data_IF_067573544515
#
_entry.id   IF_067573544515
#
_cell.length_a   1.000
_cell.length_b   1.000
_cell.length_c   1.000
_cell.angle_alpha   90.00
_cell.angle_beta   90.00
_cell.angle_gamma   90.00
#
_symmetry.space_group_name_H-M   'P 1'
#
loop_
_entity.id
_entity.type
_entity.pdbx_description
1 polymer ?
#
# COMPACT_ATOMS: atom_id res chain seq x y z
N UNK A 1 -44.44 25.79 -28.79
CA UNK A 1 -43.57 24.95 -27.44
C UNK A 1 -42.41 24.71 -27.93
N UNK A 2 -41.50 25.70 -26.78
CA UNK A 2 -40.23 26.08 -27.31
C UNK A 2 -39.73 24.62 -26.49
N UNK A 3 -38.74 24.07 -27.29
CA UNK A 3 -38.09 22.69 -27.00
C UNK A 3 -37.30 22.77 -25.86
N UNK A 4 -37.25 22.23 -24.57
CA UNK A 4 -36.21 22.62 -23.62
C UNK A 4 -35.03 21.96 -23.92
N UNK A 5 -33.88 22.40 -24.13
CA UNK A 5 -32.87 21.22 -24.65
C UNK A 5 -31.98 21.25 -23.25
N UNK A 6 -32.42 21.39 -22.29
CA UNK A 6 -32.62 20.48 -20.66
C UNK A 6 -32.60 19.06 -20.92
N UNK A 7 -33.79 18.68 -21.38
CA UNK A 7 -33.85 17.27 -21.29
C UNK A 7 -33.90 16.52 -22.60
N UNK A 8 -32.57 17.23 -23.45
CA UNK A 8 -31.28 16.32 -23.78
C UNK A 8 -30.28 16.31 -23.54
N UNK A 9 -30.27 16.56 -22.31
CA UNK A 9 -28.97 16.43 -21.47
C UNK A 9 -29.13 15.52 -20.70
N UNK A 10 -28.03 14.60 -20.86
CA UNK A 10 -27.60 13.12 -19.85
C UNK A 10 -27.32 14.03 -18.50
N UNK A 11 -27.96 13.30 -17.22
CA UNK A 11 -27.69 13.96 -16.03
C UNK A 11 -26.42 14.65 -15.26
N UNK A 12 -25.43 13.90 -15.87
CA UNK A 12 -24.24 14.02 -15.09
C UNK A 12 -23.08 15.15 -16.37
N UNK A 13 -23.92 15.51 -17.54
CA UNK A 13 -23.27 16.97 -18.20
C UNK A 13 -22.87 17.94 -17.85
N UNK A 14 -24.08 18.57 -16.90
CA UNK A 14 -23.56 19.73 -16.01
C UNK A 14 -22.93 19.48 -15.24
N UNK A 15 -23.02 18.48 -14.13
CA UNK A 15 -21.75 18.38 -13.08
C UNK A 15 -20.63 18.20 -13.36
N UNK A 16 -20.48 17.20 -14.34
CA UNK A 16 -19.22 17.25 -14.71
C UNK A 16 -18.32 18.33 -15.82
N UNK A 17 -19.69 18.89 -16.12
CA UNK A 17 -18.75 20.65 -17.15
C UNK A 17 -18.55 21.20 -16.03
N UNK A 18 -19.24 21.02 -15.01
CA UNK A 18 -18.86 22.25 -13.95
C UNK A 18 -17.13 21.98 -13.02
N UNK A 19 -17.41 20.75 -12.76
CA UNK A 19 -16.15 20.47 -12.17
C UNK A 19 -14.77 20.49 -12.94
N UNK A 20 -14.94 20.30 -14.30
CA UNK A 20 -13.33 21.41 -15.26
C UNK A 20 -13.65 22.68 -14.97
N UNK A 21 -14.81 23.80 -14.96
CA UNK A 21 -14.72 24.99 -14.54
C UNK A 21 -14.51 25.44 -13.22
N UNK A 22 -14.63 24.50 -11.85
CA UNK A 22 -14.84 24.52 -10.82
C UNK A 22 -13.53 25.31 -10.09
N UNK A 23 -12.29 25.31 -10.73
CA UNK A 23 -10.72 25.90 -10.22
C UNK A 23 -10.09 27.00 -11.49
N UNK A 24 -11.16 28.18 -10.75
CA UNK A 24 -10.81 29.55 -11.73
C UNK A 24 -9.60 29.82 -11.20
N UNK A 25 -8.59 30.45 -11.98
CA UNK A 25 -7.14 30.47 -11.52
C UNK A 25 -7.08 32.10 -10.77
N UNK A 26 -6.32 32.38 -10.49
CA UNK A 26 -5.60 33.62 -9.10
C UNK A 26 -5.97 34.98 -9.72
N UNK A 27 -6.87 35.73 -9.82
CA UNK A 27 -6.87 37.25 -10.39
C UNK A 27 -5.98 37.79 -9.84
N UNK A 28 -4.54 38.23 -10.02
CA UNK A 28 -3.63 39.41 -9.67
C UNK A 28 -4.02 40.69 -10.52
N UNK A 29 -4.14 41.62 -9.68
CA UNK A 29 -3.91 43.15 -10.44
C UNK A 29 -2.86 44.15 -10.16
N UNK A 30 -1.83 42.52 -11.02
CA UNK A 30 0.14 43.86 -10.92
C UNK A 30 0.50 43.32 -9.59
N UNK A 31 1.16 44.18 -8.66
CA UNK A 31 1.91 44.32 -7.64
C UNK A 31 1.29 43.71 -7.06
N UNK A 32 1.63 42.31 -6.03
CA UNK A 32 0.42 41.97 -4.84
C UNK A 32 1.35 41.29 -4.27
N UNK A 33 0.83 41.17 -2.92
CA UNK A 33 1.89 39.88 -2.06
C UNK A 33 0.40 39.12 -1.55
N UNK A 34 1.55 37.85 -1.03
CA UNK A 34 0.39 36.93 -0.73
C UNK A 34 1.00 35.95 0.36
N UNK A 35 -0.10 35.38 1.24
CA UNK A 35 0.37 33.86 2.12
C UNK A 35 -0.51 33.13 1.89
N UNK A 36 0.13 32.21 1.38
CA UNK A 36 -0.26 30.68 1.07
C UNK A 36 0.10 29.82 2.46
N UNK A 37 -1.32 29.73 2.82
CA UNK A 37 -1.07 27.85 3.72
C UNK A 37 -2.34 26.87 3.28
N UNK A 38 -1.06 25.30 3.58
CA UNK A 38 -1.68 24.04 3.05
C UNK A 38 -2.11 23.70 4.16
N UNK A 39 -3.38 23.65 4.92
CA UNK A 39 -3.57 22.97 6.21
C UNK A 39 -4.08 21.45 6.35
N UNK A 40 -3.17 20.93 6.34
CA UNK A 40 -3.48 19.11 6.30
C UNK A 40 -3.98 18.74 7.81
N UNK A 41 -4.99 19.08 8.08
CA UNK A 41 -6.01 18.71 8.85
C UNK A 41 -6.37 17.29 9.18
N UNK A 42 -5.42 16.00 9.19
CA UNK A 42 -5.69 14.99 9.83
C UNK A 42 -5.75 14.41 11.39
N UNK A 43 -6.75 13.65 11.82
CA UNK A 43 -6.81 13.20 12.91
C UNK A 43 -5.62 12.57 12.96
N UNK A 44 -5.12 12.13 14.07
CA UNK A 44 -3.57 11.02 14.19
C UNK A 44 -4.85 9.66 13.98
N UNK A 45 -4.45 8.51 13.41
CA UNK A 45 -4.53 6.71 14.03
C UNK A 45 -5.56 6.12 12.75
N UNK A 46 -6.27 7.29 12.01
CA UNK A 46 -7.42 6.36 11.15
C UNK A 46 -7.16 6.83 9.25
N UNK A 47 -6.99 5.63 8.80
CA UNK A 47 -6.72 5.62 7.03
C UNK A 47 -8.29 6.03 6.39
N UNK A 48 -9.39 6.79 6.95
CA UNK A 48 -10.31 7.11 6.14
C UNK A 48 -11.06 8.26 6.20
N UNK A 49 -10.47 9.08 7.36
CA UNK A 49 -11.59 10.36 7.77
C UNK A 49 -11.49 11.43 6.78
N UNK A 50 -12.55 11.91 5.85
CA UNK A 50 -13.28 12.80 5.42
C UNK A 50 -12.39 14.30 6.13
N UNK A 51 -11.53 14.92 5.28
CA UNK A 51 -11.31 16.09 6.03
C UNK A 51 -11.80 17.05 5.87
N UNK A 52 -12.89 17.37 4.45
CA UNK A 52 -13.64 17.94 3.89
C UNK A 52 -14.51 19.05 4.99
N UNK A 53 -15.41 18.20 5.90
CA UNK A 53 -15.93 18.60 7.34
C UNK A 53 -14.87 19.79 8.45
N UNK A 54 -13.53 19.21 8.20
CA UNK A 54 -13.09 19.70 9.22
C UNK A 54 -12.47 21.37 8.55
N UNK A 55 -11.63 21.40 7.24
CA UNK A 55 -11.52 22.45 6.77
C UNK A 55 -12.72 23.40 6.31
N UNK A 56 -13.64 22.74 6.23
CA UNK A 56 -15.05 23.69 6.15
C UNK A 56 -15.30 24.01 7.39
N UNK A 57 -15.44 23.66 8.35
CA UNK A 57 -15.54 24.43 10.27
C UNK A 57 -14.30 25.36 9.77
N UNK A 58 -12.84 25.18 9.57
CA UNK A 58 -12.24 26.24 9.79
C UNK A 58 -12.48 27.63 9.08
N UNK A 59 -12.94 27.55 7.51
CA UNK A 59 -13.36 28.26 6.80
C UNK A 59 -14.81 29.12 7.41
N UNK A 60 -15.50 28.50 7.79
CA UNK A 60 -16.93 28.92 8.56
C UNK A 60 -16.40 30.04 9.55
N UNK A 61 -15.21 28.99 9.96
CA UNK A 61 -15.50 30.08 11.93
C UNK A 61 -14.07 31.33 11.01
N UNK A 62 -13.43 31.31 9.79
CA UNK A 62 -12.80 32.69 9.54
C UNK A 62 -13.91 33.31 8.58
N UNK A 63 -14.65 32.99 7.57
CA UNK A 63 -15.88 34.08 7.26
C UNK A 63 -16.81 34.46 8.29
N UNK A 64 -17.10 33.77 9.18
CA UNK A 64 -18.27 34.22 10.42
C UNK A 64 -17.44 35.44 11.16
N UNK A 65 -15.91 35.58 11.39
CA UNK A 65 -15.57 36.10 12.27
C UNK A 65 -15.36 38.24 11.28
N UNK A 66 -15.60 38.10 9.52
CA UNK A 66 -15.94 39.00 9.04
C UNK A 66 -16.96 39.14 8.43
N UNK A 67 -18.07 38.14 9.02
CA UNK A 67 -19.76 38.53 8.53
C UNK A 67 -20.22 38.28 7.22
N UNK A 68 -18.85 37.31 6.57
CA UNK A 68 -19.01 36.51 5.10
C UNK A 68 -20.04 35.24 5.55
N UNK A 69 -20.61 34.89 4.68
CA UNK A 69 -21.33 33.50 4.76
C UNK A 69 -20.18 32.82 4.13
N UNK A 70 -20.51 31.78 4.76
CA UNK A 70 -19.16 30.20 4.60
C UNK A 70 -20.04 29.30 2.95
N UNK A 71 -19.24 28.61 2.42
CA UNK A 71 -19.66 28.10 1.45
C UNK A 71 -20.58 27.30 1.71
N UNK A 72 -21.17 26.52 1.00
CA UNK A 72 -22.27 25.21 1.06
C UNK A 72 -20.79 23.61 1.38
N UNK A 73 -22.02 22.77 2.09
CA UNK A 73 -21.54 21.59 2.53
C UNK A 73 -20.35 20.96 1.86
N UNK A 74 -20.83 21.15 0.42
CA UNK A 74 -19.74 20.15 -0.35
C UNK A 74 -19.00 20.95 -1.77
N UNK A 75 -18.80 22.22 -1.12
CA UNK A 75 -17.81 23.05 -2.15
C UNK A 75 -16.39 23.22 -1.38
N UNK A 76 -15.70 22.75 -3.23
CA UNK A 76 -14.33 22.67 -2.78
C UNK A 76 -13.63 23.84 -3.43
N UNK A 77 -14.56 24.69 -3.35
CA UNK A 77 -13.52 26.13 -3.57
C UNK A 77 -14.59 26.82 -3.02
N UNK A 78 -13.69 28.09 -2.45
CA UNK A 78 -14.52 29.78 -2.15
C UNK A 78 -13.65 30.59 -2.43
N UNK A 79 -13.94 31.76 -3.22
CA UNK A 79 -13.29 32.78 -3.14
C UNK A 79 -14.08 34.12 -2.83
N UNK A 80 -13.06 35.25 -1.74
CA UNK A 80 -13.72 36.16 -1.29
C UNK A 80 -13.17 37.46 -1.39
N UNK A 81 -13.67 38.58 -1.70
CA UNK A 81 -12.67 40.08 -1.39
C UNK A 81 -13.43 40.77 0.05
N UNK A 82 -12.42 40.64 1.01
CA UNK A 82 -12.82 41.38 1.92
C UNK A 82 -12.49 42.65 1.82
N UNK A 83 -12.19 43.51 1.01
CA UNK A 83 -11.61 44.68 0.84
C UNK A 83 -10.41 44.70 1.25
N UNK A 84 -9.61 44.51 2.04
CA UNK A 84 -8.70 44.80 2.59
C UNK A 84 -8.19 43.95 1.90
N UNK A 85 -7.76 42.68 1.68
CA UNK A 85 -7.57 41.57 1.24
C UNK A 85 -8.60 40.49 0.20
N UNK A 86 -8.13 39.40 0.05
CA UNK A 86 -8.85 38.66 -0.91
C UNK A 86 -8.80 36.98 -0.30
N UNK A 87 -9.82 36.00 -0.11
CA UNK A 87 -9.27 34.78 -0.20
C UNK A 87 -9.63 34.07 -0.83
N UNK A 88 -8.41 32.96 -1.84
CA UNK A 88 -8.96 31.81 -2.16
C UNK A 88 -8.26 30.61 -1.51
N UNK A 89 -9.65 29.99 -1.30
CA UNK A 89 -9.42 28.50 -0.69
C UNK A 89 -10.08 27.75 -1.41
N UNK A 90 -9.08 26.01 -1.63
CA UNK A 90 -9.43 24.99 -2.24
C UNK A 90 -9.01 23.87 -1.50
N UNK A 91 -10.33 23.05 -1.36
CA UNK A 91 -10.35 21.74 -0.51
C UNK A 91 -10.00 20.74 -1.46
N UNK A 92 -8.72 19.91 -0.56
CA UNK A 92 -8.63 18.78 -1.91
C UNK A 92 -8.67 17.60 -0.99
N UNK A 93 -8.41 16.22 -1.18
CA UNK A 93 -8.66 15.22 -0.42
C UNK A 93 -8.03 15.23 0.93
N UNK A 94 -6.59 15.24 1.24
CA UNK A 94 -5.91 15.28 2.22
C UNK A 94 -5.71 16.70 3.25
N UNK A 95 -6.09 17.77 2.41
CA UNK A 95 -5.83 18.94 2.91
C UNK A 95 -6.43 20.15 2.08
N UNK A 96 -6.71 21.47 2.82
CA UNK A 96 -7.16 22.74 2.20
C UNK A 96 -5.84 23.67 1.62
N UNK A 97 -6.19 24.28 1.15
CA UNK A 97 -4.89 25.31 0.74
C UNK A 97 -6.05 27.12 1.18
N UNK A 98 -5.14 27.65 1.87
CA UNK A 98 -5.52 29.30 1.71
C UNK A 98 -4.98 30.31 1.63
N UNK A 99 -5.26 30.63 0.61
CA UNK A 99 -4.26 31.99 -0.14
C UNK A 99 -5.26 33.22 0.25
N UNK A 100 -4.17 33.88 0.58
CA UNK A 100 -4.04 35.45 1.52
C UNK A 100 -3.93 36.53 0.14
N UNK A 101 -4.32 37.26 -0.55
CA UNK A 101 -4.16 38.48 -1.13
C UNK A 101 -4.08 39.97 -0.81
N UNK A 102 -3.31 40.52 -1.24
CA UNK A 102 -3.13 42.01 -0.70
C UNK A 102 -2.73 42.75 -1.79
N UNK A 103 -3.39 43.79 -2.12
CA UNK A 103 -3.15 44.52 -3.30
C UNK A 103 -2.14 45.64 -3.03
N UNK A 104 -1.09 46.14 -3.57
CA UNK A 104 -0.86 47.63 -3.02
C UNK A 104 -1.16 48.79 -3.72
N UNK A 105 -1.35 48.46 -4.64
CA UNK A 105 -2.11 49.73 -6.03
C UNK A 105 -3.35 50.33 -5.02
N UNK A 106 -3.81 49.26 -4.31
CA UNK A 106 -5.61 49.27 -3.92
C UNK A 106 -5.44 50.51 -2.42
N UNK A 107 -4.29 49.81 -1.41
CA UNK A 107 -3.72 50.38 -0.33
C UNK A 107 -3.16 51.64 -0.65
N UNK A 108 -1.62 51.72 -1.93
CA UNK A 108 -1.73 53.42 -1.64
C UNK A 108 -2.15 54.58 -2.67
N UNK A 109 -3.90 54.20 -2.78
CA UNK A 109 -4.72 54.99 -3.23
C UNK A 109 -5.56 56.31 -1.84
N UNK A 110 -5.26 54.58 -1.21
CA UNK A 110 -6.10 55.46 0.38
C UNK A 110 -5.35 56.28 1.41
N UNK A 111 -3.83 56.23 0.83
CA UNK A 111 -2.64 56.80 1.87
C UNK A 111 -1.81 58.04 0.92
N UNK A 112 -2.02 58.62 -0.31
CA UNK A 112 -1.76 59.62 -1.03
C UNK A 112 -1.99 60.26 -2.27
N UNK A 113 -2.31 61.11 -2.62
CA UNK A 113 -2.67 62.15 -4.15
C UNK A 113 -1.51 62.54 -4.94
N UNK A 114 -0.10 61.30 -4.41
CA UNK A 114 0.78 60.87 -5.31
C UNK A 114 0.90 60.16 -6.42
N UNK A 115 0.75 60.55 -7.71
CA UNK A 115 1.62 58.74 -8.09
C UNK A 115 2.41 58.78 -8.03
N UNK A 116 2.55 57.38 -7.09
CA UNK A 116 3.81 56.71 -6.45
C UNK A 116 3.81 55.33 -7.79
N UNK A 117 4.87 55.55 -8.03
CA UNK A 117 5.92 54.89 -9.01
C UNK A 117 6.11 54.15 -7.75
N UNK A 118 5.40 52.69 -7.98
CA UNK A 118 5.96 51.71 -6.67
C UNK A 118 6.95 50.54 -7.60
N UNK A 119 8.11 51.77 -6.95
CA UNK A 119 9.21 50.68 -6.90
C UNK A 119 9.38 50.40 -5.77
N UNK A 120 8.64 49.72 -4.64
CA UNK A 120 8.93 49.53 -2.90
C UNK A 120 9.85 48.72 -2.91
N UNK A 121 10.84 48.92 -2.42
CA UNK A 121 12.03 47.92 -1.66
C UNK A 121 10.84 46.66 -1.57
N UNK A 122 11.90 45.36 -1.71
CA UNK A 122 11.46 44.54 -0.99
C UNK A 122 10.86 44.66 0.34
N UNK A 123 11.56 45.45 1.48
CA UNK A 123 11.53 45.86 2.79
C UNK A 123 9.79 46.01 3.19
N UNK A 124 9.54 47.10 1.82
CA UNK A 124 8.10 47.64 1.98
C UNK A 124 7.23 46.34 1.82
N UNK A 125 7.49 45.55 0.76
CA UNK A 125 6.53 44.88 0.36
C UNK A 125 6.43 43.48 1.11
N UNK A 126 7.43 42.43 1.60
CA UNK A 126 7.17 41.97 2.76
C UNK A 126 6.58 42.45 4.35
N UNK A 127 6.52 43.90 4.46
CA UNK A 127 6.36 44.83 5.44
C UNK A 127 4.49 44.42 5.67
N UNK A 128 3.94 44.24 4.51
CA UNK A 128 2.43 44.22 4.12
C UNK A 128 2.19 43.20 4.07
N UNK A 129 2.90 41.88 4.35
CA UNK A 129 2.16 41.02 4.15
C UNK A 129 0.29 40.68 4.68
N UNK A 130 -0.43 39.63 3.75
CA UNK A 130 -1.67 39.45 3.89
C UNK A 130 -1.48 38.94 5.62
N UNK A 131 -0.99 38.12 5.90
CA UNK A 131 -1.21 37.99 7.60
C UNK A 131 -1.31 38.44 8.36
N UNK A 132 -1.45 39.46 8.52
CA UNK A 132 -1.71 40.88 9.21
C UNK A 132 -3.17 41.17 9.24
N UNK A 133 -3.54 40.79 7.98
CA UNK A 133 -5.48 40.52 8.23
C UNK A 133 -6.19 38.82 8.82
N UNK A 134 -4.82 38.25 9.27
CA UNK A 134 -5.05 36.54 9.58
C UNK A 134 -5.68 36.81 10.96
N UNK A 135 -6.97 36.58 11.78
CA UNK A 135 -7.23 36.67 12.85
C UNK A 135 -6.44 35.98 13.93
N UNK A 136 -5.43 36.28 14.91
CA UNK A 136 -4.03 35.36 15.39
C UNK A 136 -4.60 34.04 16.44
N UNK A 137 -6.64 34.30 16.73
CA UNK A 137 -6.95 32.90 17.12
C UNK A 137 -7.21 31.69 16.19
N UNK A 138 -7.04 31.94 15.10
CA UNK A 138 -7.46 31.65 13.82
C UNK A 138 -6.37 30.74 13.40
N UNK A 139 -5.31 31.46 13.18
CA UNK A 139 -3.70 31.00 13.41
C UNK A 139 -3.62 29.99 14.40
N UNK A 140 -3.70 29.98 15.93
CA UNK A 140 -3.43 29.30 17.13
C UNK A 140 -4.14 28.18 16.59
N UNK A 141 -5.45 27.97 15.83
CA UNK A 141 -6.37 26.86 16.07
C UNK A 141 -5.97 26.10 15.14
N UNK A 142 -5.19 26.34 14.17
CA UNK A 142 -4.01 25.82 13.35
C UNK A 142 -3.12 25.06 13.50
N UNK A 143 -2.51 24.94 14.79
CA UNK A 143 -1.39 24.51 15.78
C UNK A 143 -1.48 22.26 14.94
N UNK A 144 0.06 22.26 14.93
CA UNK A 144 0.00 21.11 14.33
C UNK A 144 -0.92 20.61 12.95
N UNK A 145 -1.24 21.52 12.43
CA UNK A 145 -1.96 21.53 11.36
C UNK A 145 -1.18 21.97 9.83
N UNK A 146 -0.70 22.21 9.91
CA UNK A 146 0.31 23.56 8.77
C UNK A 146 1.08 22.58 8.33
N UNK A 147 1.20 21.87 6.99
CA UNK A 147 1.71 21.50 6.43
C UNK A 147 3.16 22.28 5.37
N UNK A 148 2.48 23.60 4.56
CA UNK A 148 3.01 24.36 3.98
C UNK A 148 2.58 25.71 4.58
N UNK A 149 3.40 27.02 4.89
CA UNK A 149 3.66 28.12 5.32
C UNK A 149 4.50 28.94 4.21
N UNK A 150 4.07 29.74 2.94
CA UNK A 150 4.73 31.06 2.02
C UNK A 150 4.42 31.97 1.82
N UNK A 151 5.06 32.89 1.92
CA UNK A 151 4.81 33.84 1.41
C UNK A 151 5.50 34.49 -0.23
N UNK A 152 5.12 35.30 -1.40
CA UNK A 152 5.05 35.52 -2.49
C UNK A 152 4.66 36.67 -2.96
N UNK A 153 5.49 37.27 -3.06
CA UNK A 153 6.01 38.83 -3.80
C UNK A 153 5.61 39.14 -4.96
N UNK A 154 4.80 39.09 -5.59
CA UNK A 154 5.00 39.74 -6.71
C UNK A 154 5.30 41.45 -7.08
N UNK A 155 6.46 41.33 -7.99
CA UNK A 155 6.55 42.82 -8.04
C UNK A 155 6.53 43.47 -9.57
N UNK A 156 6.20 44.33 -9.54
CA UNK A 156 6.57 44.79 -11.09
C UNK A 156 8.06 45.02 -11.24
N UNK A 157 8.28 44.31 -13.01
CA UNK A 157 9.64 44.68 -12.79
C UNK A 157 9.62 45.59 -14.11
N UNK A 158 10.70 46.53 -14.38
CA UNK A 158 10.96 47.85 -15.81
C UNK A 158 13.09 46.55 -16.34
N UNK A 159 13.41 46.16 -15.81
CA UNK A 159 14.89 45.67 -15.83
C UNK A 159 15.07 43.93 -15.50
N UNK A 160 16.02 43.16 -15.91
CA UNK A 160 16.41 42.25 -16.08
C UNK A 160 17.90 42.09 -14.90
N UNK A 161 17.68 43.53 -14.16
CA UNK A 161 18.34 43.45 -13.06
C UNK A 161 17.72 42.47 -11.12
N UNK A 162 18.36 42.14 -10.81
CA UNK A 162 17.75 40.92 -9.36
C UNK A 162 17.66 42.49 -8.94
N UNK A 163 16.23 41.98 -8.30
CA UNK A 163 15.93 43.14 -6.87
C UNK A 163 16.81 43.57 -6.02
N UNK A 164 17.05 44.63 -5.49
CA UNK A 164 18.13 45.27 -4.45
C UNK A 164 17.76 44.60 -3.14
N UNK A 165 18.65 43.84 -2.71
CA UNK A 165 18.58 43.25 -1.11
C UNK A 165 17.93 41.96 -1.19
N UNK A 166 17.60 41.45 -2.32
CA UNK A 166 16.73 40.10 -2.42
C UNK A 166 17.33 38.98 -1.98
N UNK A 167 19.01 38.67 -1.36
CA UNK A 167 19.26 37.86 -1.25
C UNK A 167 19.05 37.94 0.77
N UNK A 168 18.76 39.24 1.57
CA UNK A 168 18.23 39.22 2.66
C UNK A 168 17.43 38.29 3.06
N UNK A 169 16.12 37.88 2.09
CA UNK A 169 15.07 37.24 2.15
C UNK A 169 15.22 35.69 2.38
N UNK A 170 16.40 35.55 1.72
CA UNK A 170 16.68 34.19 1.75
C UNK A 170 17.51 33.74 2.88
N UNK A 171 17.33 32.69 4.04
CA UNK A 171 18.49 32.61 4.97
C UNK A 171 20.09 31.59 4.30
N UNK A 172 19.32 30.93 2.97
CA UNK A 172 20.32 29.92 2.33
C UNK A 172 21.47 31.09 1.76
N UNK A 173 21.23 32.13 1.39
CA UNK A 173 22.26 33.04 0.42
C UNK A 173 22.76 33.04 -0.84
N UNK A 174 22.02 32.12 -1.43
CA UNK A 174 22.36 31.39 -2.63
C UNK A 174 20.58 31.08 -3.45
N UNK A 175 19.88 31.67 -4.15
CA UNK A 175 18.59 31.20 -4.55
C UNK A 175 18.82 30.01 -5.58
N UNK A 176 17.45 29.63 -5.82
CA UNK A 176 17.07 28.98 -7.19
C UNK A 176 16.53 30.15 -7.87
N UNK A 177 16.69 30.12 -9.33
CA UNK A 177 15.99 31.30 -10.01
C UNK A 177 15.81 30.65 -11.59
N UNK A 178 15.07 31.43 -11.85
CA UNK A 178 14.57 30.95 -13.20
C UNK A 178 13.69 31.98 -13.65
N UNK A 179 14.19 32.25 -15.53
CA UNK A 179 13.40 33.19 -15.96
C UNK A 179 12.01 32.32 -16.60
N UNK A 180 11.06 33.02 -16.52
CA UNK A 180 9.15 32.20 -16.60
C UNK A 180 8.69 32.83 -18.31
N UNK A 181 8.64 32.28 -18.65
CA UNK A 181 8.07 32.26 -20.30
C UNK A 181 8.23 33.93 -21.18
N UNK A 182 9.87 33.89 -21.09
CA UNK A 182 10.46 35.47 -20.96
C UNK A 182 9.64 36.57 -20.75
N UNK A 183 8.72 36.67 -20.00
CA UNK A 183 7.95 37.60 -18.93
C UNK A 183 7.91 37.73 -17.68
N UNK A 184 9.02 37.19 -16.90
CA UNK A 184 8.96 37.21 -15.64
C UNK A 184 9.94 36.50 -14.87
N UNK A 185 10.78 36.68 -13.84
CA UNK A 185 11.69 35.79 -13.09
C UNK A 185 10.97 35.50 -11.64
N UNK A 186 11.18 34.41 -11.12
CA UNK A 186 11.41 34.07 -10.11
C UNK A 186 12.83 33.49 -9.10
N UNK A 187 12.49 33.85 -8.14
CA UNK A 187 13.32 33.28 -6.99
C UNK A 187 12.80 32.77 -5.63
N UNK A 188 13.37 31.99 -5.04
CA UNK A 188 13.23 31.31 -3.82
C UNK A 188 14.60 30.12 -3.35
N UNK A 189 14.56 30.23 -2.04
CA UNK A 189 15.55 29.12 -1.12
C UNK A 189 14.76 28.05 -0.81
N UNK A 190 14.09 27.55 -1.15
CA UNK A 190 12.91 26.70 -0.42
C UNK A 190 13.40 26.50 0.65
N UNK A 191 13.66 27.25 1.60
CA UNK A 191 13.77 27.38 2.93
C UNK A 191 12.52 27.49 3.63
N UNK A 192 12.50 27.38 4.66
CA UNK A 192 11.41 27.77 6.25
C UNK A 192 12.33 28.91 6.78
N UNK A 193 11.77 30.30 6.66
CA UNK A 193 13.05 31.36 7.52
C UNK A 193 12.05 31.24 8.74
N UNK A 194 12.76 32.31 9.34
CA UNK A 194 12.52 32.25 10.61
C UNK A 194 11.37 32.84 11.52
N UNK A 195 10.47 33.29 10.53
CA UNK A 195 9.25 33.34 10.82
C UNK A 195 8.00 32.55 10.49
N UNK A 196 9.10 31.32 9.88
CA UNK A 196 8.02 29.98 9.46
C UNK A 196 7.20 29.39 8.34
N UNK A 197 7.97 31.11 7.55
CA UNK A 197 7.56 30.80 5.83
C UNK A 197 8.67 30.80 5.20
N UNK A 198 8.16 29.55 3.76
CA UNK A 198 9.20 29.74 2.89
C UNK A 198 8.89 31.35 2.10
N UNK A 199 10.05 31.64 1.18
CA UNK A 199 9.74 32.77 0.64
C UNK A 199 9.82 32.77 -1.30
N UNK A 200 8.83 33.12 -1.68
CA UNK A 200 9.27 33.49 -3.21
C UNK A 200 9.08 35.12 -3.64
N UNK A 201 9.75 35.44 -4.43
CA UNK A 201 9.79 37.09 -5.03
C UNK A 201 9.41 36.21 -6.64
N UNK A 202 8.24 37.36 -7.07
CA UNK A 202 7.93 36.73 -8.95
C UNK A 202 8.35 38.25 -9.07
N UNK A 203 9.31 38.63 -10.07
CA UNK A 203 9.01 39.90 -10.64
C UNK A 203 8.34 39.54 -12.42
N UNK A 204 7.46 40.51 -12.53
CA UNK A 204 6.65 40.61 -13.49
C UNK A 204 6.92 41.61 -14.71
N UNK A 205 7.32 41.42 -16.07
CA UNK A 205 8.22 42.00 -16.95
C UNK A 205 7.11 42.55 -18.19
N UNK A 206 5.37 41.69 -17.89
CA UNK A 206 4.78 42.22 -18.40
C UNK A 206 3.70 40.89 -19.10
N UNK A 207 3.74 40.08 -17.62
CA UNK A 207 2.06 38.52 -18.12
C UNK A 207 1.38 39.20 -18.69
N UNK A 208 0.81 38.56 -19.60
CA UNK A 208 -0.39 39.02 -19.90
C UNK A 208 -1.82 38.41 -19.56
N UNK A 209 -2.63 38.95 -19.12
CA UNK A 209 -4.10 38.46 -19.24
C UNK A 209 -3.63 37.48 -17.54
N UNK A 210 -4.31 36.73 -17.17
CA UNK A 210 -4.18 35.67 -16.07
C UNK A 210 -2.96 34.65 -16.02
N UNK A 211 -1.69 35.47 -17.07
CA UNK A 211 -0.41 34.90 -16.44
C UNK A 211 -0.04 34.56 -15.16
N UNK A 212 0.33 36.05 -14.78
CA UNK A 212 1.10 36.02 -13.52
C UNK A 212 0.29 34.94 -12.52
N UNK A 213 -1.12 35.02 -12.57
CA UNK A 213 -2.02 34.36 -11.50
C UNK A 213 -1.56 32.88 -11.90
N UNK A 214 -1.56 32.48 -13.16
CA UNK A 214 -1.29 31.01 -13.45
C UNK A 214 0.09 30.59 -12.44
N UNK A 215 0.83 31.66 -13.10
CA UNK A 215 2.32 31.50 -12.83
C UNK A 215 2.58 31.43 -11.06
N UNK A 216 1.98 32.38 -10.43
CA UNK A 216 1.75 31.97 -8.96
C UNK A 216 0.94 31.31 -8.26
N UNK A 217 -0.01 30.29 -8.67
CA UNK A 217 -0.83 29.45 -8.41
C UNK A 217 -0.46 28.28 -8.72
N UNK A 218 1.04 27.99 -9.71
CA UNK A 218 1.74 26.81 -10.19
C UNK A 218 3.02 27.19 -9.29
N UNK A 219 3.70 27.96 -8.73
CA UNK A 219 4.56 28.26 -7.53
C UNK A 219 4.21 27.60 -6.15
N UNK A 220 3.20 28.27 -5.74
CA UNK A 220 2.44 27.46 -4.68
C UNK A 220 2.10 26.27 -4.24
N UNK A 221 1.66 25.74 -5.30
CA UNK A 221 1.35 24.20 -5.64
C UNK A 221 2.86 23.18 -5.93
N UNK A 222 3.57 23.74 -6.71
CA UNK A 222 4.66 22.91 -6.67
C UNK A 222 5.69 23.18 -4.74
N UNK A 223 4.85 23.91 -4.16
CA UNK A 223 5.65 24.52 -2.47
C UNK A 223 4.77 23.31 -1.86
N UNK A 224 3.31 23.00 -2.41
CA UNK A 224 2.60 22.38 -1.59
C UNK A 224 2.53 20.88 -2.05
N UNK A 225 3.03 20.80 -2.87
CA UNK A 225 2.79 19.02 -3.73
C UNK A 225 4.74 18.64 -3.32
N UNK A 226 5.50 19.35 -3.00
CA UNK A 226 6.89 18.42 -3.03
C UNK A 226 7.37 18.46 -1.14
N UNK A 227 6.04 19.24 -0.64
CA UNK A 227 5.78 18.70 1.11
C UNK A 227 4.79 17.55 0.97
N UNK A 228 3.98 17.63 0.53
CA UNK A 228 2.93 16.42 0.52
C UNK A 228 3.21 15.07 -0.36
N UNK A 229 4.58 15.53 -1.56
CA UNK A 229 5.22 14.13 -1.55
C UNK A 229 5.98 13.32 -0.44
N UNK A 230 7.10 14.66 -0.27
CA UNK A 230 7.98 14.63 0.94
C UNK A 230 7.37 13.53 2.17
N UNK A 231 5.80 13.34 2.19
CA UNK A 231 5.14 12.75 3.19
C UNK A 231 5.30 10.87 2.87
N UNK A 232 5.80 10.48 2.19
CA UNK A 232 6.43 9.43 1.93
C UNK A 232 7.28 8.57 2.33
N UNK A 233 8.56 9.72 2.39
CA UNK A 233 9.95 9.13 2.90
C UNK A 233 9.88 9.28 4.21
N UNK A 234 9.37 9.39 5.36
CA UNK A 234 9.30 8.58 6.60
C UNK A 234 9.06 7.46 6.66
N UNK A 235 8.30 7.50 5.94
CA UNK A 235 7.47 5.68 5.82
C UNK A 235 8.21 5.32 4.96
N UNK A 236 8.87 4.95 4.19
CA UNK A 236 10.24 4.72 3.35
C UNK A 236 11.12 4.56 4.38
N UNK A 237 11.61 4.96 5.25
CA UNK A 237 12.47 4.72 6.10
C UNK A 237 11.87 3.97 7.29
N UNK A 238 11.17 4.23 7.51
CA UNK A 238 10.55 3.29 9.19
C UNK A 238 10.44 1.73 8.39
N UNK A 239 10.08 1.83 7.38
CA UNK A 239 9.77 0.31 6.64
C UNK A 239 10.94 -0.62 6.14
N UNK A 240 12.13 0.08 6.03
CA UNK A 240 13.14 -0.14 5.68
C UNK A 240 14.19 -1.79 6.57
N UNK A 241 13.99 -0.91 7.48
CA UNK A 241 14.53 -2.01 8.43
C UNK A 241 13.85 -3.00 8.75
N UNK A 242 12.14 -3.31 8.71
CA UNK A 242 11.14 -4.32 8.83
C UNK A 242 11.52 -5.39 7.73
N UNK A 243 11.71 -4.39 6.68
CA UNK A 243 11.29 -5.44 5.62
C UNK A 243 12.93 -6.51 5.42
N UNK A 244 14.03 -5.36 5.71
CA UNK A 244 15.18 -6.01 6.19
C UNK A 244 15.37 -7.07 6.87
N UNK A 245 14.47 -7.14 8.37
CA UNK A 245 14.30 -8.21 8.90
C UNK A 245 13.54 -9.28 8.58
N UNK A 246 12.43 -9.06 7.78
CA UNK A 246 11.41 -10.11 6.64
C UNK A 246 12.37 -10.95 5.71
N UNK A 247 13.51 -10.06 5.26
CA UNK A 247 14.27 -10.96 4.16
C UNK A 247 14.96 -11.41 4.93
N UNK A 248 15.45 -11.26 5.79
CA UNK A 248 16.64 -12.60 6.41
C UNK A 248 16.27 -13.28 7.30
N UNK A 249 15.23 -13.55 7.94
CA UNK A 249 14.28 -14.43 8.35
C UNK A 249 13.44 -15.56 7.50
N UNK A 250 13.23 -14.51 5.95
CA UNK A 250 13.08 -15.84 4.70
C UNK A 250 14.26 -16.63 4.73
N UNK A 251 15.15 -15.81 4.11
CA UNK A 251 16.12 -16.20 3.86
C UNK A 251 16.87 -17.64 4.70
N UNK A 252 17.13 -17.19 6.53
CA UNK A 252 17.16 -18.48 7.09
C UNK A 252 15.96 -19.74 6.77
N UNK A 253 14.48 -19.49 6.93
CA UNK A 253 14.18 -20.31 6.96
C UNK A 253 14.57 -21.38 5.50
N UNK A 254 14.31 -20.67 4.46
CA UNK A 254 14.54 -21.14 2.92
C UNK A 254 15.96 -22.29 3.46
N UNK A 255 17.08 -21.76 3.92
CA UNK A 255 18.41 -22.78 4.25
C UNK A 255 17.44 -23.80 5.24
N UNK A 256 17.03 -23.41 5.86
CA UNK A 256 16.74 -24.43 7.02
C UNK A 256 15.76 -25.67 6.19
N UNK A 257 14.82 -25.46 5.12
CA UNK A 257 14.34 -26.09 4.38
C UNK A 257 14.66 -26.80 3.40
N UNK A 258 16.22 -26.20 2.96
CA UNK A 258 17.23 -27.11 1.91
C UNK A 258 17.95 -27.99 3.11
N UNK A 259 18.00 -27.66 4.28
CA UNK A 259 19.04 -28.71 4.57
C UNK A 259 18.36 -30.04 5.45
N UNK A 260 17.17 -29.49 5.27
CA UNK A 260 16.06 -30.65 5.71
C UNK A 260 15.99 -31.45 4.11
N UNK A 261 16.01 -30.65 2.95
CA UNK A 261 15.56 -32.10 2.28
C UNK A 261 17.11 -32.99 2.05
N UNK A 262 18.14 -32.56 2.39
CA UNK A 262 19.12 -33.62 2.54
C UNK A 262 19.53 -34.44 4.04
N UNK A 263 18.51 -34.39 4.89
CA UNK A 263 18.02 -35.28 5.83
C UNK A 263 17.09 -36.51 6.00
N UNK A 264 17.15 -37.69 4.93
CA UNK A 264 16.20 -38.67 4.59
C UNK A 264 15.15 -39.14 5.59
N UNK A 265 15.13 -38.04 6.82
CA UNK A 265 13.98 -38.20 7.95
C UNK A 265 13.98 -36.90 8.96
N UNK A 266 13.17 -35.99 7.85
CA UNK A 266 12.93 -34.79 7.90
C UNK A 266 11.15 -35.43 9.00
N UNK A 267 11.29 -34.95 10.48
CA UNK A 267 10.01 -34.51 10.72
C UNK A 267 8.96 -33.58 10.66
N UNK A 268 7.65 -34.05 10.02
CA UNK A 268 6.48 -33.75 9.55
C UNK A 268 6.03 -32.32 10.53
N UNK A 269 6.29 -32.54 11.94
CA UNK A 269 6.50 -31.04 13.30
C UNK A 269 7.07 -30.05 12.93
N UNK A 270 8.35 -30.29 12.38
CA UNK A 270 9.26 -29.75 12.12
C UNK A 270 9.05 -28.68 10.91
N UNK A 271 8.46 -29.37 9.74
CA UNK A 271 8.31 -28.91 8.40
C UNK A 271 6.97 -28.10 8.44
N UNK A 272 6.11 -28.73 9.34
CA UNK A 272 5.15 -27.59 10.00
C UNK A 272 5.34 -26.43 10.83
N UNK A 273 5.82 -26.59 11.47
CA UNK A 273 6.47 -25.17 12.33
C UNK A 273 7.05 -24.24 11.05
N UNK A 274 8.26 -24.54 10.48
CA UNK A 274 8.35 -23.80 9.26
C UNK A 274 7.35 -23.23 8.22
N UNK A 275 6.77 -24.16 8.11
CA UNK A 275 5.35 -23.72 7.34
C UNK A 275 4.47 -22.13 8.06
N UNK A 276 4.34 -22.38 9.24
CA UNK A 276 3.76 -21.06 10.31
C UNK A 276 4.23 -20.14 10.47
N UNK A 277 5.67 -19.82 10.41
CA UNK A 277 6.87 -18.84 10.40
C UNK A 277 6.67 -18.21 9.06
N UNK A 278 6.68 -18.99 8.12
CA UNK A 278 6.78 -18.81 6.41
C UNK A 278 4.82 -17.42 6.68
N UNK A 279 3.97 -18.02 7.13
CA UNK A 279 2.84 -17.38 7.12
C UNK A 279 2.40 -16.00 8.08
N UNK A 280 3.28 -16.35 8.89
CA UNK A 280 3.42 -15.37 10.35
C UNK A 280 4.22 -13.58 9.02
N UNK A 281 5.44 -14.27 8.34
CA UNK A 281 6.13 -13.66 7.49
C UNK A 281 5.09 -12.95 6.70
N UNK A 282 4.29 -13.50 6.21
CA UNK A 282 3.27 -12.84 5.25
C UNK A 282 2.28 -12.12 5.86
N UNK A 283 1.77 -12.22 7.02
CA UNK A 283 0.95 -11.49 7.42
C UNK A 283 1.68 -9.94 8.32
N UNK A 284 2.93 -9.82 8.39
CA UNK A 284 3.51 -8.65 8.55
C UNK A 284 4.19 -8.01 7.20
N UNK A 285 4.37 -8.61 6.40
CA UNK A 285 4.59 -7.94 5.36
C UNK A 285 3.24 -7.48 4.73
N UNK A 286 2.09 -8.30 4.72
CA UNK A 286 0.59 -7.78 3.72
C UNK A 286 0.66 -6.38 5.50
N UNK A 287 0.32 -6.46 6.53
CA UNK A 287 0.16 -5.58 7.33
C UNK A 287 1.34 -4.16 7.07
N UNK A 288 2.53 -4.43 7.03
CA UNK A 288 3.18 -3.26 6.14
C UNK A 288 3.11 -3.04 5.30
N UNK A 289 2.48 -3.56 4.04
CA UNK A 289 2.04 -2.88 2.79
C UNK A 289 0.41 -2.05 2.91
N UNK A 290 0.02 -2.66 3.82
CA UNK A 290 -1.25 -1.91 4.00
C UNK A 290 -1.28 -0.40 4.66
N UNK A 291 -0.63 -0.15 5.36
CA UNK A 291 -0.20 0.13 6.09
C UNK A 291 0.35 2.03 5.58
N UNK A 292 1.46 1.41 4.44
CA UNK A 292 1.63 2.60 3.68
C UNK A 292 1.76 2.55 2.16
N UNK A 293 0.53 1.70 1.91
CA UNK A 293 0.37 1.85 0.62
C UNK A 293 -0.26 2.87 0.01
N UNK A 294 -1.00 3.94 0.73
CA UNK A 294 -1.87 4.95 0.51
C UNK A 294 -0.70 5.84 0.20
N UNK A 295 -0.06 5.90 1.29
CA UNK A 295 0.82 6.92 1.35
C UNK A 295 1.82 6.76 0.20
N UNK A 296 2.62 5.80 -0.36
CA UNK A 296 3.51 5.71 -1.62
C UNK A 296 2.30 5.88 -2.85
N UNK A 297 1.45 5.58 -2.63
CA UNK A 297 0.82 5.96 -4.00
C UNK A 297 -0.02 7.45 -3.86
N UNK A 298 0.21 8.25 -3.11
CA UNK A 298 -0.21 9.59 -2.88
C UNK A 298 0.81 10.50 -2.76
N UNK A 299 2.12 9.74 -2.53
CA UNK A 299 3.22 10.75 -2.71
C UNK A 299 4.34 10.71 -3.99
N UNK A 300 3.47 9.78 -5.02
CA UNK A 300 3.69 9.11 -6.25
C UNK A 300 3.15 10.31 -7.51
N UNK A 301 1.79 10.52 -6.52
CA UNK A 301 1.25 11.45 -7.61
C UNK A 301 1.06 12.94 -7.74
N UNK A 302 1.46 13.12 -6.30
CA UNK A 302 2.11 14.78 -5.71
C UNK A 302 3.41 14.61 -6.48
N UNK A 303 4.33 13.80 -6.47
CA UNK A 303 5.40 13.89 -7.55
C UNK A 303 5.31 14.48 -8.86
N UNK A 304 4.18 13.28 -9.42
CA UNK A 304 4.07 13.19 -10.41
C UNK A 304 3.21 14.75 -10.87
N UNK A 305 2.03 15.76 -10.10
CA UNK A 305 2.04 17.26 -9.93
C UNK A 305 3.09 17.82 -10.12
N UNK A 306 3.93 18.38 -8.93
CA UNK A 306 5.19 18.82 -9.13
C UNK A 306 5.74 19.10 -10.37
N UNK A 307 6.18 17.57 -11.20
CA UNK A 307 7.09 17.92 -12.33
C UNK A 307 6.10 18.49 -13.78
N UNK A 308 4.78 18.03 -13.84
CA UNK A 308 3.90 18.95 -13.92
C UNK A 308 3.38 20.48 -14.58
N UNK A 309 3.66 20.90 -13.00
CA UNK A 309 3.78 22.41 -12.90
C UNK A 309 5.29 22.71 -13.05
N UNK A 310 6.62 22.42 -12.81
CA UNK A 310 7.67 22.84 -13.37
C UNK A 310 7.51 22.95 -14.70
N UNK A 311 7.46 21.96 -15.47
CA UNK A 311 7.03 22.04 -17.32
C UNK A 311 6.49 22.89 -17.87
N UNK A 312 5.30 23.29 -17.00
CA UNK A 312 4.06 24.20 -17.49
C UNK A 312 4.72 26.13 -16.68
N UNK A 313 5.64 25.58 -16.02
CA UNK A 313 6.13 27.50 -16.07
C UNK A 313 7.22 27.44 -17.05
N UNK A 314 7.45 26.85 -18.11
CA UNK A 314 8.28 27.11 -19.23
C UNK A 314 9.65 27.45 -18.42
N UNK A 315 10.52 27.25 -17.95
CA UNK A 315 11.13 27.89 -17.01
C UNK A 315 12.83 27.79 -17.76
N UNK A 316 13.36 28.64 -17.86
CA UNK A 316 14.74 29.31 -18.34
C UNK A 316 15.86 29.51 -17.49
N UNK A 317 17.08 29.08 -17.73
CA UNK A 317 18.01 29.50 -16.85
C UNK A 317 18.40 31.01 -16.95
N UNK A 318 18.74 31.35 -15.50
CA UNK A 318 19.52 32.61 -15.01
C UNK A 318 20.72 32.24 -14.95
N UNK A 319 21.56 33.04 -15.71
CA UNK A 319 22.95 32.90 -15.66
C UNK A 319 23.61 32.64 -13.64
N UNK A 320 24.36 31.71 -13.16
CA UNK A 320 24.97 31.41 -12.08
C UNK A 320 24.13 30.81 -11.29
N UNK A 321 22.45 30.56 -11.81
CA UNK A 321 21.82 30.13 -10.40
C UNK A 321 20.99 28.74 -11.08
N UNK A 322 20.63 27.77 -10.28
CA UNK A 322 19.91 26.53 -10.81
C UNK A 322 18.36 26.52 -10.67
N UNK A 323 17.88 26.19 -11.83
CA UNK A 323 16.10 25.95 -11.84
C UNK A 323 15.74 25.45 -11.13
N UNK A 324 14.68 25.71 -10.99
CA UNK A 324 13.03 24.78 -9.91
C UNK A 324 13.59 23.21 -10.25
N UNK A 325 13.34 23.37 -11.75
CA UNK A 325 13.70 21.67 -12.23
C UNK A 325 14.88 20.94 -12.06
N UNK A 326 15.96 21.58 -12.20
CA UNK A 326 16.92 21.12 -11.84
C UNK A 326 17.34 20.82 -9.79
N UNK A 327 17.06 21.81 -9.37
CA UNK A 327 17.00 21.88 -7.88
C UNK A 327 16.02 20.73 -7.06
N UNK A 328 14.93 20.59 -7.36
CA UNK A 328 13.67 19.47 -7.60
C UNK A 328 14.40 18.18 -7.79
N UNK A 329 14.86 18.15 -9.43
CA UNK A 329 15.39 16.79 -9.71
C UNK A 329 16.80 16.07 -8.35
N UNK A 330 17.37 17.48 -7.85
CA UNK A 330 18.32 16.78 -7.31
C UNK A 330 17.98 16.25 -5.41
N UNK A 331 16.85 17.45 -5.01
CA UNK A 331 16.56 17.26 -4.09
C UNK A 331 15.14 16.59 -3.40
N UNK A 332 14.38 16.61 -4.15
CA UNK A 332 13.30 15.78 -4.38
C UNK A 332 13.14 14.50 -4.73
N UNK A 333 13.57 14.48 -6.21
CA UNK A 333 13.42 12.80 -6.52
C UNK A 333 14.12 11.67 -6.05
N UNK A 334 15.50 11.85 -5.25
CA UNK A 334 15.95 10.47 -4.35
C UNK A 334 15.34 10.31 -3.30
N UNK A 335 14.10 10.87 -2.33
CA UNK A 335 13.42 10.93 -1.67
C UNK A 335 11.78 9.83 -2.67
N UNK A 336 12.09 10.36 -3.67
CA UNK A 336 10.75 9.63 -4.24
C UNK A 336 11.73 8.24 -4.91
N UNK A 337 12.35 8.46 -5.28
CA UNK A 337 13.05 6.94 -5.51
C UNK A 337 12.75 5.72 -4.28
N UNK A 338 13.75 6.37 -3.10
CA UNK A 338 13.49 5.55 -1.57
C UNK A 338 11.93 4.90 -1.74
N UNK A 339 10.97 5.90 -1.97
CA UNK A 339 9.92 5.20 -1.68
C UNK A 339 9.54 4.30 -2.70
N UNK A 340 9.78 4.24 -4.18
CA UNK A 340 9.28 3.29 -4.90
C UNK A 340 10.81 2.03 -4.64
N UNK A 341 11.32 2.38 -4.47
CA UNK A 341 12.24 0.82 -3.99
C UNK A 341 11.79 0.45 -3.12
N UNK A 342 10.97 0.86 -1.94
CA UNK A 342 10.30 -0.08 -0.58
C UNK A 342 9.16 -0.88 -1.33
N UNK A 343 8.41 -0.47 -2.00
CA UNK A 343 7.35 -0.73 -2.69
C UNK A 343 7.41 -1.85 -3.63
N UNK A 344 8.91 -1.73 -4.36
CA UNK A 344 9.55 -2.92 -5.33
C UNK A 344 10.07 -3.99 -4.86
N UNK A 345 10.91 -3.28 -3.48
CA UNK A 345 10.95 -4.97 -2.06
C UNK A 345 9.93 -5.71 -1.16
N UNK A 346 8.72 -4.93 -1.18
CA UNK A 346 7.39 -4.61 -0.72
C UNK A 346 7.39 -6.19 -1.52
N UNK A 347 6.63 -6.37 -2.85
CA UNK A 347 6.36 -6.76 -4.23
C UNK A 347 7.36 -7.96 -4.20
N UNK A 348 8.75 -7.78 -4.59
CA UNK A 348 9.52 -9.03 -4.56
C UNK A 348 9.49 -9.74 -3.20
N UNK A 349 9.31 -9.52 -1.79
CA UNK A 349 9.64 -10.21 -0.75
C UNK A 349 8.16 -11.04 -0.58
N UNK A 350 6.91 -10.21 -0.87
CA UNK A 350 5.75 -11.26 -0.97
C UNK A 350 5.52 -12.22 -2.29
N UNK A 351 6.02 -11.87 -3.51
CA UNK A 351 6.27 -12.86 -4.40
C UNK A 351 7.95 -14.16 -3.94
N UNK A 352 8.31 -13.91 -3.02
CA UNK A 352 9.20 -15.17 -2.87
C UNK A 352 8.52 -15.88 -1.57
N UNK A 353 8.03 -15.02 -0.61
CA UNK A 353 6.90 -15.51 0.27
C UNK A 353 5.95 -16.87 -0.13
N UNK A 354 5.43 -15.95 -1.45
CA UNK A 354 4.25 -17.15 -1.86
C UNK A 354 5.34 -17.96 -2.51
N UNK A 355 5.78 -17.64 -3.15
CA UNK A 355 6.76 -19.26 -3.71
C UNK A 355 7.05 -20.80 -2.37
N UNK A 356 7.74 -20.00 -1.45
CA UNK A 356 8.49 -20.75 -0.35
C UNK A 356 7.21 -21.01 -0.09
N UNK A 357 6.19 -20.32 0.45
CA UNK A 357 4.67 -21.25 0.87
C UNK A 357 4.43 -22.25 -0.10
N UNK A 358 4.28 -21.89 -1.28
CA UNK A 358 3.56 -23.24 -1.86
C UNK A 358 4.35 -24.54 -1.98
N UNK A 359 5.66 -24.58 -2.08
CA UNK A 359 7.30 -25.11 -2.61
C UNK A 359 6.48 -25.80 -1.14
N UNK A 360 7.10 -25.58 -0.18
CA UNK A 360 6.53 -26.15 1.48
C UNK A 360 5.17 -27.01 1.40
N UNK A 361 4.18 -26.61 1.12
CA UNK A 361 2.73 -27.00 1.13
C UNK A 361 2.60 -28.42 0.09
N UNK A 362 3.58 -28.37 -1.24
CA UNK A 362 3.61 -29.54 -1.94
C UNK A 362 4.55 -30.86 -1.44
N UNK A 363 5.37 -30.42 -0.36
CA UNK A 363 6.41 -30.95 -0.09
C UNK A 363 5.97 -31.89 1.44
N UNK A 364 4.78 -31.08 2.44
CA UNK A 364 4.32 -31.29 3.05
C UNK A 364 3.15 -32.77 2.63
N UNK A 365 2.72 -32.36 1.62
CA UNK A 365 1.31 -33.06 0.90
C UNK A 365 1.77 -34.18 0.24
N UNK A 366 3.68 -34.22 -0.32
CA UNK A 366 4.10 -35.51 -0.55
C UNK A 366 4.70 -36.74 0.76
N UNK A 367 4.77 -35.77 1.50
CA UNK A 367 5.37 -36.50 3.06
C UNK A 367 4.48 -37.54 3.74
N UNK A 368 3.51 -36.49 3.79
CA UNK A 368 2.12 -37.22 3.61
C UNK A 368 1.51 -38.36 3.15
N UNK A 369 1.40 -38.04 2.41
CA UNK A 369 1.37 -39.25 1.21
C UNK A 369 1.99 -40.57 0.93
N UNK A 370 3.54 -40.59 1.52
CA UNK A 370 4.69 -41.45 1.37
C UNK A 370 3.99 -41.97 2.70
N UNK A 371 3.82 -40.82 4.10
CA UNK A 371 3.52 -41.73 5.38
C UNK A 371 2.36 -42.55 5.30
N UNK A 372 1.00 -42.35 4.47
CA UNK A 372 -0.01 -42.79 4.25
C UNK A 372 0.27 -44.15 3.81
N UNK A 373 1.18 -44.26 3.06
CA UNK A 373 1.46 -45.20 1.86
C UNK A 373 1.90 -46.27 2.43
N UNK A 374 3.04 -45.82 3.67
CA UNK A 374 4.00 -46.64 4.14
C UNK A 374 3.02 -47.66 5.06
N UNK A 375 1.87 -46.68 5.93
CA UNK A 375 0.97 -47.34 7.24
C UNK A 375 0.56 -48.22 6.13
N UNK A 376 -0.31 -47.93 5.02
CA UNK A 376 -1.63 -49.11 4.23
C UNK A 376 -0.20 -50.15 3.99
N UNK A 377 0.74 -50.19 3.35
CA UNK A 377 1.85 -51.49 2.93
C UNK A 377 2.21 -52.01 4.57
N UNK A 378 2.30 -51.78 5.32
CA UNK A 378 2.36 -52.54 6.96
C UNK A 378 0.90 -52.84 7.01
N UNK A 379 -0.33 -52.73 7.06
CA UNK A 379 -1.17 -53.37 7.51
C UNK A 379 -1.30 -54.33 6.03
N UNK A 380 -1.05 -54.19 5.09
CA UNK A 380 -0.93 -55.50 4.21
C UNK A 380 -0.08 -56.53 4.28
N UNK A 381 0.99 -55.78 4.78
CA UNK A 381 2.06 -56.96 5.23
C UNK A 381 1.54 -57.88 6.41
N UNK A 382 0.97 -57.07 7.40
CA UNK A 382 0.22 -57.64 8.73
C UNK A 382 -1.13 -58.36 7.89
N UNK A 383 -2.13 -58.61 7.64
CA UNK A 383 -2.67 -58.99 6.74
C UNK A 383 -2.18 -60.11 5.69
N UNK A 384 -1.22 -60.30 5.46
CA UNK A 384 -0.88 -61.45 4.58
C UNK A 384 0.11 -62.28 5.65
N UNK A 385 0.30 -61.69 6.91
CA UNK A 385 0.74 -62.75 8.02
C UNK A 385 -0.04 -63.50 8.26
N UNK A 386 -0.83 -62.70 8.96
CA UNK A 386 -2.30 -63.24 9.63
C UNK A 386 -2.99 -64.25 8.56
N UNK A 387 -2.92 -64.24 7.25
CA UNK A 387 -3.30 -64.98 6.17
C UNK A 387 -2.64 -66.10 6.41
N UNK A 388 -1.57 -66.18 6.60
CA UNK A 388 -0.78 -67.51 6.10
C UNK A 388 -0.20 -68.30 7.59
N UNK A 389 -0.55 -67.44 8.46
CA UNK A 389 -0.68 -68.19 9.82
C UNK A 389 -2.19 -69.00 10.24
N UNK A 390 -3.08 -68.32 9.05
CA UNK A 390 -4.14 -69.18 9.44
C UNK A 390 -4.04 -70.42 8.44
N UNK A 391 -3.76 -70.15 6.99
CA UNK A 391 -3.72 -71.55 6.55
C UNK A 391 -2.69 -72.05 7.06
N UNK A 392 -1.33 -71.76 7.95
CA UNK A 392 -1.00 -73.22 8.94
C UNK A 392 -1.65 -73.75 9.40
N UNK A 393 -2.68 -73.22 10.62
CA UNK A 393 -3.52 -73.83 11.15
C UNK A 393 -4.82 -74.42 10.89
N UNK A 394 -4.85 -74.28 9.40
CA UNK A 394 -5.67 -75.29 8.60
C UNK A 394 -4.89 -76.43 7.77
N UNK A 395 -3.78 -75.97 7.55
CA UNK A 395 -3.05 -77.63 7.22
C UNK A 395 -3.00 -78.55 8.55
N UNK A 396 -2.99 -77.82 9.83
CA UNK A 396 -2.21 -78.73 11.04
C UNK A 396 -3.86 -79.23 11.22
N UNK A 397 -4.99 -78.61 11.01
CA UNK A 397 -6.71 -79.10 11.31
C UNK A 397 -6.92 -80.21 10.11
N UNK A 398 -6.63 -80.36 8.85
CA UNK A 398 -6.93 -81.85 8.26
C UNK A 398 -5.94 -82.84 9.00
N UNK A 399 -4.75 -83.10 9.45
CA UNK A 399 -4.30 -83.81 10.30
C UNK A 399 -4.98 -84.41 11.51
N UNK A 400 -5.57 -83.11 11.99
CA UNK A 400 -6.20 -83.42 13.57
C UNK A 400 -7.84 -84.18 12.92
N UNK A 401 -8.55 -83.46 12.16
CA UNK A 401 -9.23 -84.26 11.75
C UNK A 401 -9.67 -85.42 11.30
N UNK A 402 -8.42 -85.65 10.39
CA UNK A 402 -8.40 -86.98 9.44
C UNK A 402 -7.92 -88.06 10.73
N UNK A 403 -7.32 -87.75 11.85
CA UNK A 403 -7.09 -88.42 12.95
C UNK A 403 -8.58 -89.06 13.58
N UNK A 404 -9.40 -87.81 14.17
CA UNK A 404 -10.76 -88.00 14.90
C UNK A 404 -11.49 -89.06 13.63
N UNK A 405 -11.40 -88.45 12.95
CA UNK A 405 -12.87 -89.51 11.63
C UNK A 405 -12.06 -91.18 11.37
N UNK A 406 -10.76 -90.99 11.45
CA UNK A 406 -10.38 -92.36 11.31
C UNK A 406 -10.22 -93.15 12.88
N UNK A 407 -10.30 -92.23 14.00
CA UNK A 407 -10.83 -92.95 15.24
C UNK A 407 -12.47 -93.12 15.71
N UNK A 408 -12.83 -92.51 14.55
CA UNK A 408 -14.37 -92.79 14.89
C UNK A 408 -14.52 -94.20 13.43
N UNK A 409 -14.42 -94.71 12.92
CA UNK A 409 -14.10 -95.76 12.05
C UNK A 409 -13.62 -96.83 12.55
N UNK A 410 -12.41 -96.91 13.33
CA UNK A 410 -11.67 -97.49 13.70
C UNK A 410 -12.96 -98.51 15.23
N UNK A 411 -13.68 -97.92 16.25
CA UNK A 411 -14.51 -97.78 16.98
C UNK A 411 -15.50 -98.44 16.44
N UNK A 412 -16.57 -97.99 15.12
CA UNK A 412 -17.18 -98.46 14.56
C UNK A 412 -17.29 -100.00 14.11
N UNK A 413 -16.01 -99.74 13.19
CA UNK A 413 -15.73 -101.63 12.89
C UNK A 413 -15.20 -102.38 13.98
N UNK A 414 -15.11 -102.25 15.60
CA UNK A 414 -15.00 -102.63 16.58
C UNK A 414 -16.56 -103.51 16.89
N UNK A 415 -16.91 -101.59 17.06
CA UNK A 415 -18.44 -102.29 17.53
C UNK A 415 -19.64 -103.31 16.76
N UNK A 416 -19.07 -103.65 14.96
CA UNK A 416 -19.50 -104.29 13.96
C UNK A 416 -19.11 -105.83 14.05
N UNK A 417 -17.91 -105.62 14.49
CA UNK A 417 -17.14 -107.05 14.98
C UNK A 417 -17.74 -107.56 16.04
N UNK A 418 -18.31 -106.73 17.09
CA UNK A 418 -18.71 -107.23 18.24
C UNK A 418 -20.34 -108.19 18.07
N UNK A 419 -20.60 -107.37 16.99
CA UNK A 419 -22.29 -107.33 16.58
C UNK A 419 -22.17 -109.03 15.29
N UNK A 420 -21.88 -109.54 15.56
CA UNK A 420 -20.90 -111.09 14.75
C UNK A 420 -20.97 -110.74 12.89
N UNK A 421 -20.24 -109.66 12.47
CA UNK A 421 -19.83 -109.45 11.36
C UNK A 421 -18.25 -109.61 11.17
N UNK A 422 -17.72 -110.78 10.61
CA UNK A 422 -16.34 -111.31 10.16
C UNK A 422 -15.02 -110.10 9.59
N UNK A 423 -14.97 -108.86 9.90
CA UNK A 423 -14.46 -107.56 9.81
C UNK A 423 -13.30 -107.31 10.13
N UNK A 424 -12.03 -107.50 9.54
CA UNK A 424 -10.54 -107.01 10.51
C UNK A 424 -10.49 -105.49 10.54
N UNK A 425 -11.16 -104.95 12.22
CA UNK A 425 -10.73 -103.18 11.58
C UNK A 425 -9.84 -102.60 11.87
N UNK A 426 -8.46 -103.35 11.97
CA UNK A 426 -7.24 -102.61 11.72
C UNK A 426 -7.06 -102.63 10.61
N UNK A 427 -7.05 -103.51 9.91
CA UNK A 427 -6.76 -103.71 8.29
C UNK A 427 -7.82 -102.56 7.45
N UNK A 428 -9.13 -102.69 7.75
CA UNK A 428 -10.00 -101.76 7.46
C UNK A 428 -9.50 -100.26 7.41
N UNK A 429 -9.29 -99.82 8.60
CA UNK A 429 -8.79 -98.44 9.47
C UNK A 429 -7.96 -98.27 8.56
N UNK A 430 -6.54 -98.83 8.18
CA UNK A 430 -5.07 -98.78 7.72
C UNK A 430 -5.69 -98.46 6.28
N UNK A 431 -6.61 -99.20 5.20
CA UNK A 431 -6.63 -98.70 4.23
C UNK A 431 -7.60 -97.75 3.84
N UNK A 432 -8.30 -97.23 4.88
CA UNK A 432 -9.12 -96.14 4.93
C UNK A 432 -8.44 -94.65 5.57
N UNK A 433 -7.33 -94.84 6.14
CA UNK A 433 -6.74 -93.43 6.31
C UNK A 433 -5.85 -92.61 5.57
N UNK A 434 -5.64 -93.13 4.58
CA UNK A 434 -5.23 -92.44 3.19
C UNK A 434 -6.30 -91.87 2.25
N UNK A 435 -7.36 -92.38 2.34
CA UNK A 435 -9.20 -92.21 1.69
C UNK A 435 -9.57 -90.88 2.15
N UNK A 436 -9.57 -91.40 4.08
CA UNK A 436 -9.96 -89.98 4.62
C UNK A 436 -8.98 -88.90 4.47
N UNK A 437 -7.88 -89.13 4.87
CA UNK A 437 -6.94 -87.88 4.78
C UNK A 437 -7.27 -86.86 3.36
N UNK A 438 -7.39 -87.74 1.88
CA UNK A 438 -7.20 -87.03 0.56
C UNK A 438 -9.09 -86.50 0.79
N UNK A 439 -10.04 -86.93 1.33
CA UNK A 439 -10.98 -86.83 1.30
C UNK A 439 -11.54 -85.21 2.60
N UNK A 440 -10.73 -85.40 3.69
CA UNK A 440 -11.05 -83.91 4.25
C UNK A 440 -9.92 -82.90 3.85
N UNK A 441 -8.54 -83.49 3.22
CA UNK A 441 -7.78 -82.04 2.58
C UNK A 441 -8.95 -81.66 1.12
N UNK A 442 -9.48 -82.48 0.45
CA UNK A 442 -10.18 -82.10 -0.86
C UNK A 442 -11.43 -81.28 -0.31
N UNK A 443 -11.92 -81.70 0.54
CA UNK A 443 -13.19 -81.23 1.05
C UNK A 443 -12.69 -79.45 1.61
N UNK A 444 -12.22 -79.60 2.39
CA UNK A 444 -11.49 -78.33 3.27
C UNK A 444 -10.85 -77.30 1.81
N UNK A 445 -10.09 -77.85 1.22
CA UNK A 445 -9.68 -77.10 -0.06
C UNK A 445 -10.48 -76.88 -1.16
N UNK A 446 -12.05 -77.53 -1.14
CA UNK A 446 -12.78 -76.99 -2.13
C UNK A 446 -13.73 -75.94 -1.23
N UNK A 447 -14.18 -76.08 0.14
CA UNK A 447 -14.95 -75.00 0.53
C UNK A 447 -14.21 -73.58 0.99
N UNK A 448 -13.12 -73.55 0.74
CA UNK A 448 -11.97 -72.36 0.87
C UNK A 448 -11.66 -71.66 -0.62
N UNK A 449 -12.06 -72.48 -1.46
CA UNK A 449 -12.27 -71.87 -3.02
C UNK A 449 -13.85 -71.71 -2.94
N UNK A 450 -14.79 -71.67 -2.20
CA UNK A 450 -15.90 -71.45 -2.26
C UNK A 450 -16.22 -70.35 -1.42
N UNK A 451 -15.44 -69.68 -0.49
CA UNK A 451 -15.18 -68.93 0.49
C UNK A 451 -14.68 -67.70 0.03
N UNK A 452 -13.61 -67.77 -0.42
CA UNK A 452 -12.70 -66.59 -1.17
C UNK A 452 -12.88 -66.59 -2.26
#
# INVERSE_FOLDING_TARGET
>A
MAFNTLTINHPLRIPLAAEVHSRPSLELAGAETLTHLAVFARSDAHSGDDTAPTQLSLLAQFCGHFGVAAPGVHAKYFFHDFGGFRLKWECHTEFATYTFLENHLASAALVSDSAVNVTAGLDEVFARLPLRHIPQWWLAGLQGKVMVAAHLALIAGDSREQPAGLRKYFEGGLAVGSELIARGEVWTDFLIQADGFGRFVLKDFGFLEQQAGRTVQRLLEIETYRMMALLGLPQAQSAAPVLTAIENELVALTATLTRSEAAELADTDAEQAVLRSIIDLAARLEQLTLENSYRFSASKAYFSLVKARILELRETRIEGLPTIAEFMDRRLAPAMHTCEAIVRRQEALAARIANTNDLLRTRVGIMQEQQNRKILQSMNARAAQQLRLQQAVEGLSVAAISYYVAGLFLYTGKGLKALGLNINPELLTGVLIPVIALTVWYSLRRMHRKLH
#
